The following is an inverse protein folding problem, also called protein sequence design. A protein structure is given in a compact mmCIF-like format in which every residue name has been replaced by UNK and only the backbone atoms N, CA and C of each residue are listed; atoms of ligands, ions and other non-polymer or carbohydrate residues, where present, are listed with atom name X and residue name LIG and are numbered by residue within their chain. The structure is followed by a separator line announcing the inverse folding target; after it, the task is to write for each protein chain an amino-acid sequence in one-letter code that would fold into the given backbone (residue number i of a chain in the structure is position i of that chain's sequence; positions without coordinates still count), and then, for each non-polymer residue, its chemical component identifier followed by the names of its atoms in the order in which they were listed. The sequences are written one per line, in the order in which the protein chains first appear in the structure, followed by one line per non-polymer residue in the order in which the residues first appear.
data_IF_106620390180
#
_entry.id   IF_106620390180
#
_cell.length_a   1.000
_cell.length_b   1.000
_cell.length_c   1.000
_cell.angle_alpha   90.00
_cell.angle_beta   90.00
_cell.angle_gamma   90.00
#
_symmetry.space_group_name_H-M   'P 1'
#
loop_
_entity.id
_entity.type
_entity.pdbx_description
1 polymer ?
#
# COMPACT_ATOMS: atom_id res chain seq x y z
N UNK A 1 16.38 -64.19 -7.12
CA UNK A 1 16.81 -63.38 -7.99
C UNK A 1 15.62 -63.05 -8.70
N UNK A 2 14.57 -61.94 -8.92
CA UNK A 2 14.50 -60.71 -8.16
C UNK A 2 13.60 -60.27 -7.38
N UNK A 3 13.56 -59.85 -6.52
CA UNK A 3 11.84 -59.55 -5.77
C UNK A 3 12.33 -58.16 -6.28
N UNK A 4 11.03 -57.45 -7.19
CA UNK A 4 10.92 -56.26 -7.25
C UNK A 4 9.57 -55.00 -6.67
N UNK A 5 10.06 -54.68 -5.58
CA UNK A 5 9.37 -53.72 -4.80
C UNK A 5 8.81 -52.90 -5.29
N UNK A 6 7.47 -52.73 -5.24
CA UNK A 6 7.21 -51.50 -5.81
C UNK A 6 6.71 -50.70 -4.89
N UNK A 7 7.15 -49.58 -4.99
CA UNK A 7 6.41 -48.41 -4.31
C UNK A 7 5.77 -47.73 -4.73
N UNK A 8 4.60 -48.13 -3.73
CA UNK A 8 3.05 -48.04 -3.58
C UNK A 8 3.31 -45.95 -3.62
N UNK A 9 2.89 -45.45 -4.62
CA UNK A 9 2.43 -43.93 -4.62
C UNK A 9 1.22 -43.94 -4.41
N UNK A 10 1.34 -43.66 -2.68
CA UNK A 10 -0.06 -43.30 -2.22
C UNK A 10 -0.31 -41.97 -2.23
N UNK A 11 -1.95 -41.71 -2.99
CA UNK A 11 -2.59 -40.63 -3.12
C UNK A 11 -2.61 -39.37 -2.19
N UNK A 12 -1.59 -38.41 -2.32
CA UNK A 12 -1.30 -37.52 -1.86
C UNK A 12 -2.91 -36.54 -1.07
N UNK A 13 -3.57 -36.80 -0.44
CA UNK A 13 -4.34 -35.78 0.15
C UNK A 13 -3.96 -34.55 0.15
N UNK A 14 -4.76 -33.37 -0.22
CA UNK A 14 -4.70 -32.30 -0.61
C UNK A 14 -4.72 -32.35 1.45
N UNK A 15 -3.44 -31.66 2.11
CA UNK A 15 -3.39 -31.57 3.20
C UNK A 15 -4.31 -30.07 3.74
N UNK A 16 -5.32 -30.15 4.47
CA UNK A 16 -6.01 -28.51 4.89
C UNK A 16 -5.23 -27.52 5.42
N UNK A 17 -5.11 -26.71 4.84
CA UNK A 17 -4.18 -25.53 4.71
C UNK A 17 -3.82 -24.94 6.19
N UNK A 18 -2.45 -25.00 6.61
CA UNK A 18 -2.09 -24.49 7.84
C UNK A 18 -2.63 -23.43 9.02
N UNK A 19 -3.24 -23.71 9.98
CA UNK A 19 -3.81 -22.33 10.54
C UNK A 19 -3.90 -20.95 10.11
N UNK A 20 -2.53 -20.33 10.12
CA UNK A 20 -1.96 -19.14 9.29
C UNK A 20 -2.33 -19.05 7.99
N UNK A 21 -2.80 -19.58 7.35
CA UNK A 21 -3.40 -19.79 5.89
C UNK A 21 -4.22 -18.92 5.83
N UNK A 22 -4.96 -18.56 6.63
CA UNK A 22 -6.58 -17.58 7.07
C UNK A 22 -5.88 -15.96 7.14
N UNK A 23 -4.58 -16.04 7.50
CA UNK A 23 -3.91 -14.45 7.31
C UNK A 23 -2.57 -14.09 6.41
N UNK A 24 -2.57 -14.35 5.65
CA UNK A 24 -1.43 -14.32 4.47
C UNK A 24 -1.32 -13.65 3.45
N UNK A 25 -2.40 -12.56 3.09
CA UNK A 25 -2.41 -10.98 2.49
C UNK A 25 -1.03 -9.72 3.10
N UNK A 26 0.08 -9.50 2.90
CA UNK A 26 0.69 -8.39 3.64
C UNK A 26 0.58 -7.58 2.14
N UNK A 27 0.49 -6.24 2.34
CA UNK A 27 0.74 -5.60 1.75
C UNK A 27 1.96 -4.52 1.72
N UNK A 28 2.80 -3.80 1.65
CA UNK A 28 4.06 -2.90 1.46
C UNK A 28 3.87 -1.98 0.50
N UNK A 29 4.04 -0.48 1.18
CA UNK A 29 4.23 0.26 -0.11
C UNK A 29 4.82 1.45 0.32
N UNK A 30 5.54 2.18 -0.93
CA UNK A 30 5.72 3.66 -0.80
C UNK A 30 5.80 4.57 -1.39
N UNK A 31 5.41 5.66 -1.21
CA UNK A 31 5.29 6.73 -2.01
C UNK A 31 6.14 7.50 -1.57
N UNK A 32 6.66 8.53 -2.53
CA UNK A 32 7.76 9.41 -2.51
C UNK A 32 7.90 10.50 -3.69
N UNK A 33 8.22 11.86 -3.21
CA UNK A 33 8.54 12.78 -4.11
C UNK A 33 10.15 12.59 -3.74
N UNK A 34 10.89 13.71 -4.77
CA UNK A 34 12.18 13.79 -4.84
C UNK A 34 12.47 15.47 -4.69
N UNK A 35 13.00 16.15 -3.38
CA UNK A 35 13.26 17.41 -3.52
C UNK A 35 14.06 18.05 -4.22
N UNK A 36 15.43 16.91 -4.65
CA UNK A 36 16.38 17.53 -5.44
C UNK A 36 16.09 17.53 -6.85
N UNK A 37 15.29 16.38 -7.77
CA UNK A 37 14.69 15.79 -9.20
C UNK A 37 13.30 16.68 -9.05
N UNK A 38 12.66 16.66 -8.20
CA UNK A 38 11.24 16.85 -8.33
C UNK A 38 10.58 15.92 -9.18
N UNK A 39 10.96 14.05 -8.61
CA UNK A 39 10.74 13.66 -9.43
C UNK A 39 9.66 12.99 -8.38
N UNK A 40 8.70 11.84 -8.46
CA UNK A 40 7.32 10.97 -7.90
C UNK A 40 7.70 9.66 -8.33
N UNK A 41 7.94 8.95 -6.97
CA UNK A 41 7.73 7.38 -6.72
C UNK A 41 6.92 6.84 -6.46
N UNK A 42 6.58 5.79 -6.47
CA UNK A 42 5.94 4.81 -6.00
C UNK A 42 6.28 3.22 -6.13
N UNK A 43 5.96 2.47 -5.07
CA UNK A 43 6.45 0.71 -5.49
C UNK A 43 5.59 0.12 -4.39
N UNK A 44 4.83 -1.24 -4.62
CA UNK A 44 4.12 -2.08 -3.98
C UNK A 44 4.92 -3.33 -3.58
N UNK A 45 4.64 -4.37 -2.65
CA UNK A 45 5.36 -5.66 -2.92
C UNK A 45 3.58 -6.24 -1.84
N UNK A 46 3.36 -7.12 -2.91
CA UNK A 46 1.96 -8.11 -2.48
C UNK A 46 2.07 -9.60 -2.22
N UNK A 47 1.34 -10.24 -1.71
CA UNK A 47 0.76 -11.70 -2.00
C UNK A 47 -0.31 -11.69 -3.01
N UNK A 48 -0.54 -10.44 -2.52
CA UNK A 48 -1.83 -10.37 -3.55
C UNK A 48 -1.86 -10.25 -5.03
N UNK A 49 -2.26 -11.04 -6.07
CA UNK A 49 -2.20 -10.80 -7.44
C UNK A 49 -2.51 -10.00 -8.16
N UNK A 50 -1.68 -9.44 -9.31
CA UNK A 50 -1.77 -8.75 -9.80
C UNK A 50 -2.06 -7.25 -9.22
N UNK A 51 -1.38 -6.82 -8.08
CA UNK A 51 -1.71 -5.74 -6.96
C UNK A 51 -1.37 -4.55 -7.87
N UNK A 52 -0.41 -4.08 -8.89
CA UNK A 52 -0.32 -3.31 -9.28
C UNK A 52 -1.19 -2.52 -10.08
N UNK A 53 -2.62 -2.88 -10.45
CA UNK A 53 -3.86 -2.45 -10.98
C UNK A 53 -4.33 -1.76 -9.70
N UNK A 54 -4.49 -2.12 -8.67
CA UNK A 54 -5.04 -1.78 -7.57
C UNK A 54 -4.30 -0.56 -6.50
N UNK A 55 -3.29 -0.93 -6.26
CA UNK A 55 -2.62 0.15 -5.47
C UNK A 55 -1.81 0.88 -5.77
N UNK A 56 -0.78 1.03 -6.99
CA UNK A 56 -0.24 1.78 -7.01
C UNK A 56 -0.47 2.73 -8.04
N UNK A 57 -0.69 4.37 -7.73
CA UNK A 57 -0.95 5.20 -8.89
C UNK A 57 -0.18 6.48 -8.79
N UNK A 58 0.67 6.88 -9.70
CA UNK A 58 1.35 8.13 -9.80
C UNK A 58 1.27 8.92 -11.50
N UNK A 59 1.08 10.33 -11.64
CA UNK A 59 1.35 11.06 -12.24
C UNK A 59 2.82 12.19 -12.64
N UNK A 60 3.40 11.95 -13.25
CA UNK A 60 4.90 13.23 -13.35
C UNK A 60 3.84 14.40 -13.09
N UNK A 61 4.81 15.31 -12.29
CA UNK A 61 4.66 16.73 -11.92
C UNK A 61 3.12 16.47 -11.08
N UNK A 62 2.65 15.75 -10.94
CA UNK A 62 1.46 15.72 -9.94
C UNK A 62 0.82 14.93 -8.68
N UNK A 63 1.71 13.61 -8.37
CA UNK A 63 1.43 13.18 -7.02
C UNK A 63 1.56 11.67 -7.13
N UNK A 64 1.95 10.83 -6.25
CA UNK A 64 2.14 9.37 -6.05
C UNK A 64 0.46 8.97 -5.12
N UNK A 65 -0.01 7.89 -5.29
CA UNK A 65 -1.07 7.66 -3.81
C UNK A 65 -0.89 5.83 -4.65
N UNK A 66 -0.37 5.33 -3.40
CA UNK A 66 -0.89 4.08 -2.53
C UNK A 66 -1.62 3.57 -2.09
N UNK A 67 -2.80 3.02 -2.51
CA UNK A 67 -4.51 2.80 -1.46
C UNK A 67 -3.98 1.45 -1.76
N UNK A 68 -3.97 0.49 -0.34
CA UNK A 68 -4.17 -0.74 0.40
C UNK A 68 -5.21 -0.92 1.36
N UNK A 69 -4.89 -2.17 1.60
CA UNK A 69 -5.78 -2.60 2.37
C UNK A 69 -7.30 -3.11 2.09
N UNK A 70 -8.81 -2.94 2.23
CA UNK A 70 -9.82 -3.11 1.20
C UNK A 70 -10.15 -1.89 0.46
N UNK A 71 -9.42 -2.14 -0.67
CA UNK A 71 -9.01 -1.22 -1.36
C UNK A 71 -10.13 -0.30 -1.79
N UNK A 72 -9.92 0.99 -2.11
CA UNK A 72 -10.55 1.94 -3.03
C UNK A 72 -9.94 2.39 -4.27
N UNK A 73 -10.34 2.35 -4.96
CA UNK A 73 -9.27 2.84 -6.33
C UNK A 73 -9.65 4.16 -6.32
N UNK A 74 -11.04 4.92 -6.30
CA UNK A 74 -11.20 6.31 -5.91
C UNK A 74 -10.36 7.12 -5.04
N UNK A 75 -9.52 6.58 -4.62
CA UNK A 75 -7.88 7.03 -3.73
C UNK A 75 -7.10 7.65 -4.54
N UNK A 76 -6.78 6.35 -5.79
CA UNK A 76 -5.73 6.72 -6.56
C UNK A 76 -6.44 8.05 -7.70
N UNK A 77 -7.31 7.74 -8.40
CA UNK A 77 -7.90 7.89 -9.60
C UNK A 77 -8.58 9.74 -9.06
N UNK A 78 -9.34 10.11 -8.18
CA UNK A 78 -9.69 10.98 -7.97
C UNK A 78 -8.68 11.83 -6.88
N UNK A 79 -7.72 11.19 -6.47
CA UNK A 79 -6.74 11.58 -5.38
C UNK A 79 -5.68 12.32 -6.78
N UNK A 80 -4.79 11.75 -7.51
CA UNK A 80 -4.70 12.04 -8.52
C UNK A 80 -5.02 13.31 -9.56
N UNK A 81 -6.79 13.35 -9.19
CA UNK A 81 -7.16 14.75 -9.68
C UNK A 81 -7.24 15.65 -9.15
N UNK A 82 -7.39 15.32 -7.51
CA UNK A 82 -7.44 16.51 -6.85
C UNK A 82 -6.26 17.36 -6.91
N UNK A 83 -5.07 16.42 -6.68
CA UNK A 83 -3.85 16.91 -6.58
C UNK A 83 -3.45 17.79 -8.04
N UNK A 84 -4.30 17.15 -9.15
CA UNK A 84 -3.45 18.23 -10.38
C UNK A 84 -4.46 19.37 -10.39
N UNK A 85 -5.94 19.34 -9.96
CA UNK A 85 -6.23 20.71 -9.05
C UNK A 85 -5.66 21.57 -7.89
N UNK A 86 -4.52 21.42 -7.89
CA UNK A 86 -3.68 22.10 -7.04
C UNK A 86 -3.95 21.80 -5.32
N UNK A 87 -4.87 20.81 -5.03
CA UNK A 87 -5.30 20.60 -3.61
C UNK A 87 -3.79 19.66 -2.87
N UNK A 88 -3.08 19.79 -1.81
CA UNK A 88 -2.62 19.31 -1.08
C UNK A 88 -2.49 17.69 -0.85
N UNK A 89 -2.21 16.78 -0.37
CA UNK A 89 -1.74 15.76 -0.37
C UNK A 89 -2.81 15.54 0.98
N UNK A 90 -2.79 15.98 2.25
CA UNK A 90 -3.99 15.81 3.18
C UNK A 90 -5.00 16.54 2.81
N UNK A 91 -5.30 17.33 2.22
CA UNK A 91 -6.52 17.90 1.39
C UNK A 91 -7.28 16.85 0.56
N UNK A 92 -6.70 16.51 -0.50
CA UNK A 92 -7.39 15.29 -1.16
C UNK A 92 -7.40 13.92 -0.47
N UNK A 93 -6.39 13.49 0.46
CA UNK A 93 -6.89 12.72 1.28
C UNK A 93 -8.53 12.81 2.08
N UNK A 94 -8.52 13.85 2.78
CA UNK A 94 -9.49 14.25 3.57
C UNK A 94 -11.08 14.29 2.81
N UNK A 95 -10.65 14.95 1.46
CA UNK A 95 -11.83 15.26 0.62
C UNK A 95 -12.51 13.77 0.02
N UNK A 96 -11.55 12.65 -0.19
CA UNK A 96 -12.22 11.58 -0.85
C UNK A 96 -12.47 11.27 0.67
N UNK A 97 -12.29 10.79 1.57
CA UNK A 97 -12.69 9.77 2.49
C UNK A 97 -13.96 10.26 3.37
N UNK A 98 -14.61 11.62 3.46
CA UNK A 98 -15.58 12.12 3.04
C UNK A 98 -16.90 11.47 2.51
N UNK A 99 -16.29 10.72 1.29
CA UNK A 99 -17.22 10.05 0.62
C UNK A 99 -17.33 8.51 0.64
N UNK A 100 -16.06 7.77 1.30
CA UNK A 100 -16.05 6.42 1.57
C UNK A 100 -17.23 6.36 2.81
N UNK A 101 -17.74 5.04 2.31
CA UNK A 101 -18.72 4.72 3.73
C UNK A 101 -17.63 3.63 4.48
N UNK A 102 -16.41 2.93 4.06
CA UNK A 102 -15.96 1.99 4.98
C UNK A 102 -14.35 2.54 5.15
N UNK A 103 -13.74 3.97 5.72
CA UNK A 103 -12.93 4.30 5.54
C UNK A 103 -11.90 4.01 6.95
N UNK A 104 -12.11 3.06 7.57
CA UNK A 104 -12.03 2.35 8.57
C UNK A 104 -11.59 0.95 7.93
N UNK A 105 -11.71 0.47 7.00
CA UNK A 105 -10.74 -0.53 6.55
C UNK A 105 -10.37 -0.24 5.82
N UNK A 106 -9.36 0.93 4.74
CA UNK A 106 -8.28 1.47 4.16
C UNK A 106 -6.59 1.78 4.36
N UNK A 107 -6.28 1.76 3.91
CA UNK A 107 -5.03 1.96 4.08
C UNK A 107 -4.31 2.72 2.99
N UNK A 108 -3.77 3.80 3.12
CA UNK A 108 -3.61 5.20 2.29
C UNK A 108 -2.45 5.92 2.23
N UNK A 109 -1.70 6.15 1.20
CA UNK A 109 -0.34 7.09 1.54
C UNK A 109 -0.51 7.80 0.10
N UNK A 110 -0.39 8.94 -0.01
CA UNK A 110 -0.17 10.13 -0.69
C UNK A 110 1.08 11.17 -0.58
N UNK A 111 1.61 11.29 -1.55
CA UNK A 111 2.62 12.70 -1.67
C UNK A 111 2.08 13.59 -3.15
N UNK A 112 2.13 14.70 -2.56
CA UNK A 112 2.17 15.65 -4.00
C UNK A 112 3.22 16.03 -4.60
N UNK A 113 3.31 16.84 -5.92
CA UNK A 113 4.10 16.93 -6.36
C UNK A 113 5.02 18.56 -5.84
N UNK A 114 4.77 19.03 -4.83
CA UNK A 114 5.27 19.68 -3.64
C UNK A 114 5.95 19.14 -2.19
N UNK A 115 6.00 17.88 -2.43
CA UNK A 115 6.43 16.98 -1.25
C UNK A 115 5.77 16.69 -0.01
N UNK A 116 4.15 17.64 -0.17
CA UNK A 116 3.32 17.65 0.97
C UNK A 116 2.92 15.68 1.13
N UNK A 117 2.69 15.52 2.26
CA UNK A 117 2.94 14.05 2.84
C UNK A 117 1.44 13.51 3.46
N UNK A 118 0.56 12.60 2.93
CA UNK A 118 -0.12 12.07 3.98
C UNK A 118 -0.45 10.92 3.98
N UNK A 119 -0.73 10.25 5.46
CA UNK A 119 -1.23 8.87 5.48
C UNK A 119 -2.22 8.91 6.24
N UNK A 120 -3.24 7.53 6.00
CA UNK A 120 -4.48 6.65 7.03
C UNK A 120 -3.93 5.81 6.92
N UNK A 121 -4.47 5.26 8.12
CA UNK A 121 -4.68 3.29 8.44
C UNK A 121 -5.91 3.57 9.09
N UNK A 122 -6.93 2.87 8.65
CA UNK A 122 -7.88 2.55 9.20
C UNK A 122 -8.19 1.37 10.40
N UNK A 123 -8.97 1.79 11.88
CA UNK A 123 -8.71 0.64 13.16
C UNK A 123 -9.73 -0.46 12.63
N UNK A 124 -10.50 -0.77 11.48
CA UNK A 124 -10.48 -1.87 11.03
C UNK A 124 -9.50 -2.78 9.43
N UNK A 125 -8.74 -2.68 9.75
CA UNK A 125 -7.47 -3.04 8.64
C UNK A 125 -6.73 -3.98 9.33
N UNK A 126 -6.42 -4.91 8.53
CA UNK A 126 -5.70 -6.22 8.51
C UNK A 126 -4.35 -6.09 9.81
N UNK A 127 -3.92 -7.11 11.09
CA UNK A 127 -3.36 -6.79 11.60
C UNK A 127 -1.69 -6.57 11.27
N UNK A 128 -1.34 -6.04 11.78
CA UNK A 128 -0.14 -5.20 11.16
C UNK A 128 -0.14 -4.38 10.25
N UNK A 129 -0.72 -3.07 10.48
CA UNK A 129 -0.94 -2.10 9.30
C UNK A 129 -0.45 -0.92 10.43
N UNK A 130 0.38 -0.05 9.71
CA UNK A 130 0.24 1.66 10.02
C UNK A 130 1.01 1.93 8.71
N UNK A 131 1.22 3.19 8.66
CA UNK A 131 1.89 4.18 8.14
C UNK A 131 2.58 5.77 8.93
N UNK A 132 3.55 6.13 7.86
CA UNK A 132 4.88 6.89 8.28
C UNK A 132 5.12 7.74 7.58
N UNK A 133 4.83 9.09 7.67
CA UNK A 133 5.28 10.47 6.86
C UNK A 133 6.46 10.96 7.36
N UNK A 134 7.09 11.24 6.10
CA UNK A 134 8.89 11.48 6.61
C UNK A 134 9.70 13.30 6.26
N UNK A 135 10.39 13.53 6.62
CA UNK A 135 11.44 14.03 6.31
C UNK A 135 12.21 14.74 7.32
N UNK A 136 13.43 15.26 7.23
CA UNK A 136 14.42 16.03 8.15
C UNK A 136 14.06 16.80 9.19
N UNK A 137 14.43 15.64 10.03
CA UNK A 137 14.25 16.48 11.77
C UNK A 137 12.78 16.09 12.22
N UNK A 138 12.44 14.49 12.71
CA UNK A 138 12.52 14.37 13.60
C UNK A 138 11.88 13.05 13.77
N UNK A 139 13.10 11.94 15.00
CA UNK A 139 13.28 10.87 14.79
C UNK A 139 11.92 10.59 15.75
N UNK A 140 11.74 8.97 15.30
CA UNK A 140 11.07 7.60 15.78
C UNK A 140 11.09 6.60 15.08
N UNK A 141 11.89 5.59 16.01
CA UNK A 141 11.77 4.55 14.61
C UNK A 141 10.37 3.54 14.36
N UNK A 142 10.69 3.16 12.79
CA UNK A 142 9.10 2.38 12.25
C UNK A 142 8.05 1.17 12.38
N UNK A 143 7.54 0.96 12.42
CA UNK A 143 6.69 -0.15 12.39
C UNK A 143 6.38 -0.62 11.20
N UNK A 144 5.97 -1.46 10.49
CA UNK A 144 5.64 -2.13 9.50
C UNK A 144 4.35 -1.54 8.27
N UNK A 145 4.50 -1.09 7.44
CA UNK A 145 3.08 -1.21 6.53
C UNK A 145 3.09 -0.28 5.72
N UNK A 146 3.41 0.95 5.57
CA UNK A 146 3.52 1.98 4.63
C UNK A 146 4.70 3.02 4.96
N UNK A 147 5.44 3.44 3.83
CA UNK A 147 6.01 4.53 3.66
C UNK A 147 5.85 5.96 3.60
N UNK A 148 5.77 6.83 3.52
CA UNK A 148 5.38 8.20 2.63
C UNK A 148 6.64 9.07 3.29
N UNK A 149 6.99 9.73 2.40
CA UNK A 149 8.56 10.49 2.18
C UNK A 149 8.30 11.68 1.96
N UNK A 150 7.92 13.11 2.29
CA UNK A 150 7.73 14.41 1.64
C UNK A 150 8.84 14.89 1.88
N UNK A 151 9.02 16.31 2.15
CA UNK A 151 10.33 17.06 1.62
C UNK A 151 11.31 17.26 2.27
N UNK A 152 12.66 16.86 2.03
CA UNK A 152 14.08 16.50 2.42
C UNK A 152 14.23 15.31 2.94
N UNK A 153 14.42 14.88 1.66
CA UNK A 153 15.67 13.27 1.46
C UNK A 153 16.71 13.94 2.11
#
# INVERSE_FOLDING_TARGET
MLLFSLLQILPQSPQPPPSDFLKRAHTYSIVAYDSATGDLGIAVQSKFPNVGGLVPWARAGVGAVATQALSNTDYGEKGLELLARGATAPEAMRIIMRTDPQPSQRQVGMVDARGNAASWTGDSTFDWAAGRTGGPAAGQMGRKGQLIVGHGY
#
